data_IF_766787183749
#
_entry.id   IF_766787183749
#
_cell.length_a   1.000
_cell.length_b   1.000
_cell.length_c   1.000
_cell.angle_alpha   90.00
_cell.angle_beta   90.00
_cell.angle_gamma   90.00
#
_symmetry.space_group_name_H-M   'P 1'
#
loop_
_entity.id
_entity.type
_entity.pdbx_description
1 polymer ?
#
# COMPACT_ATOMS: atom_id res chain seq x y z
N UNK A 1 33.43 -13.96 9.81
CA UNK A 1 32.79 -14.02 8.56
C UNK A 1 32.13 -12.75 9.02
N UNK A 2 31.96 -12.11 7.14
CA UNK A 2 32.15 -10.46 7.56
C UNK A 2 30.44 -10.13 7.75
N UNK A 3 29.87 -9.43 8.50
CA UNK A 3 29.21 -9.02 9.37
C UNK A 3 28.21 -8.60 8.03
N UNK A 4 27.85 -8.29 6.83
CA UNK A 4 27.30 -7.72 5.95
C UNK A 4 26.55 -9.03 5.46
N UNK A 5 27.41 -10.47 5.61
CA UNK A 5 27.19 -11.37 4.99
C UNK A 5 26.17 -12.19 5.82
N UNK A 6 26.74 -12.20 7.22
CA UNK A 6 25.91 -12.42 8.11
C UNK A 6 24.16 -11.95 8.04
N UNK A 7 24.37 -10.63 8.29
CA UNK A 7 23.05 -9.73 7.98
C UNK A 7 21.93 -10.06 6.97
N UNK A 8 22.90 -10.36 5.67
CA UNK A 8 21.95 -11.10 4.60
C UNK A 8 21.45 -12.55 4.75
N UNK A 9 22.21 -13.27 5.51
CA UNK A 9 21.85 -14.53 5.47
C UNK A 9 20.51 -14.50 6.84
N UNK A 10 20.64 -13.56 7.66
CA UNK A 10 19.61 -13.79 8.60
C UNK A 10 18.10 -12.94 7.81
N UNK A 11 18.46 -12.03 6.90
CA UNK A 11 17.31 -11.53 6.41
C UNK A 11 16.85 -12.33 5.28
N UNK A 12 17.28 -12.69 4.33
CA UNK A 12 17.24 -13.61 3.41
C UNK A 12 17.50 -15.16 3.01
N UNK A 13 18.23 -15.62 4.01
CA UNK A 13 18.59 -17.22 3.86
C UNK A 13 19.71 -17.47 3.46
N UNK A 14 20.04 -18.61 3.41
CA UNK A 14 22.00 -19.53 3.12
C UNK A 14 22.13 -19.34 1.94
N UNK A 15 21.10 -19.50 0.97
CA UNK A 15 21.07 -19.53 -0.55
C UNK A 15 21.23 -18.48 -1.60
N UNK A 16 21.76 -17.25 -0.61
CA UNK A 16 21.79 -16.13 -1.69
C UNK A 16 23.15 -16.10 -2.62
N UNK A 17 22.92 -15.55 -3.50
CA UNK A 17 24.35 -15.62 -4.33
C UNK A 17 24.56 -14.14 -3.69
N UNK A 18 25.73 -13.73 -3.10
CA UNK A 18 26.84 -12.13 -2.24
C UNK A 18 28.23 -12.38 -3.28
N UNK A 19 28.13 -11.42 -4.01
CA UNK A 19 29.39 -10.14 -4.67
C UNK A 19 30.01 -8.99 -4.15
N UNK A 20 31.15 -8.96 -3.94
CA UNK A 20 32.15 -7.83 -3.52
C UNK A 20 32.29 -6.65 -4.79
N UNK A 21 31.92 -5.26 -4.78
CA UNK A 21 32.06 -4.51 -5.45
C UNK A 21 33.31 -3.80 -4.86
N UNK A 22 34.86 -4.29 -6.07
CA UNK A 22 36.05 -3.67 -5.89
C UNK A 22 36.11 -2.07 -6.39
N UNK A 23 36.46 -1.46 -6.28
CA UNK A 23 37.00 -0.43 -6.78
C UNK A 23 38.24 -0.70 -8.20
N UNK A 24 38.64 0.00 -8.71
CA UNK A 24 39.38 0.07 -10.40
C UNK A 24 40.22 1.33 -10.13
N UNK A 25 41.24 1.33 -10.75
CA UNK A 25 41.84 2.70 -10.76
C UNK A 25 41.06 3.38 -11.72
N UNK A 26 40.36 2.98 -12.59
CA UNK A 26 39.40 3.71 -13.28
C UNK A 26 37.66 4.03 -12.81
N UNK A 27 37.45 5.47 -12.61
CA UNK A 27 36.37 5.53 -11.37
C UNK A 27 34.85 5.10 -12.65
N UNK A 28 34.97 4.62 -13.60
CA UNK A 28 33.44 4.71 -14.60
C UNK A 28 33.89 2.39 -14.78
N UNK A 29 34.57 2.22 -13.99
CA UNK A 29 34.82 0.62 -13.85
C UNK A 29 34.88 0.52 -12.56
N UNK A 30 33.73 -0.54 -12.12
CA UNK A 30 34.28 -1.63 -11.05
C UNK A 30 34.32 -3.23 -11.27
N UNK A 31 34.60 -3.89 -10.44
CA UNK A 31 35.42 -5.51 -10.43
C UNK A 31 34.33 -6.01 -9.18
N UNK A 32 33.25 -6.96 -10.19
CA UNK A 32 32.52 -7.80 -9.31
C UNK A 32 33.21 -9.14 -8.76
N UNK A 33 33.50 -9.43 -7.82
CA UNK A 33 33.92 -10.86 -7.61
C UNK A 33 32.74 -11.44 -6.53
N UNK A 34 32.70 -12.69 -7.16
CA UNK A 34 31.48 -13.51 -6.20
C UNK A 34 32.41 -14.47 -5.32
N UNK A 35 31.87 -13.89 -3.75
CA UNK A 35 32.46 -14.39 -2.58
C UNK A 35 31.25 -16.04 -2.30
N UNK A 36 30.07 -15.89 -2.82
CA UNK A 36 29.76 -16.61 -2.10
C UNK A 36 28.00 -17.17 -3.09
N UNK A 37 28.01 -18.38 -3.40
CA UNK A 37 26.82 -18.88 -4.09
C UNK A 37 27.09 -19.21 -5.65
N UNK A 38 25.89 -18.52 -6.68
CA UNK A 38 26.37 -18.74 -8.08
C UNK A 38 25.41 -17.53 -8.90
N UNK A 39 26.40 -17.79 -10.10
CA UNK A 39 25.42 -16.29 -10.56
C UNK A 39 24.41 -16.91 -12.21
N UNK A 40 23.96 -17.96 -11.46
CA UNK A 40 22.52 -18.56 -12.04
C UNK A 40 21.33 -19.09 -11.04
N UNK A 41 21.67 -18.22 -10.21
CA UNK A 41 20.48 -18.42 -9.11
C UNK A 41 19.30 -17.48 -9.53
N UNK A 42 18.45 -17.79 -9.17
CA UNK A 42 17.10 -17.08 -9.34
C UNK A 42 16.58 -16.01 -8.39
N UNK A 43 17.25 -16.45 -7.23
CA UNK A 43 16.94 -15.48 -5.77
C UNK A 43 18.08 -14.20 -6.60
N UNK A 44 17.26 -12.79 -5.16
CA UNK A 44 18.32 -11.97 -5.56
C UNK A 44 19.92 -11.90 -5.31
N UNK A 45 20.74 -11.51 -6.02
CA UNK A 45 22.17 -11.52 -5.57
C UNK A 45 22.40 -10.09 -4.75
N UNK A 46 23.14 -10.20 -3.83
CA UNK A 46 23.15 -8.96 -2.78
C UNK A 46 25.28 -8.71 -3.38
N UNK A 47 25.35 -7.35 -3.34
CA UNK A 47 26.25 -6.73 -3.85
C UNK A 47 27.03 -5.78 -2.58
N UNK A 48 28.59 -6.44 -1.92
CA UNK A 48 28.38 -5.51 -0.62
C UNK A 48 30.01 -4.73 -1.08
N UNK A 49 29.45 -3.07 -0.86
CA UNK A 49 30.63 -2.34 -1.69
C UNK A 49 32.10 -1.95 -0.51
N UNK A 50 32.91 -1.13 -0.81
CA UNK A 50 34.12 -1.09 0.00
C UNK A 50 33.45 -0.23 1.20
N UNK A 51 32.99 0.28 1.44
CA UNK A 51 32.11 1.19 2.52
C UNK A 51 31.14 0.12 3.28
N UNK A 52 31.12 -1.07 2.68
CA UNK A 52 29.83 -2.16 3.61
C UNK A 52 28.79 -1.42 3.45
N UNK A 53 28.42 -0.99 2.37
CA UNK A 53 26.87 -1.19 1.79
C UNK A 53 26.36 -2.10 1.34
N UNK A 54 25.30 -2.80 1.19
CA UNK A 54 24.45 -3.90 0.94
C UNK A 54 23.56 -3.26 -0.57
N UNK A 55 23.87 -3.97 -1.80
CA UNK A 55 23.26 -3.61 -2.68
C UNK A 55 22.02 -4.58 -3.29
N UNK A 56 20.81 -4.59 -3.75
CA UNK A 56 20.40 -6.13 -4.55
C UNK A 56 20.31 -5.41 -5.83
N UNK A 57 20.87 -6.69 -6.77
CA UNK A 57 20.37 -6.81 -7.87
C UNK A 57 19.29 -7.63 -8.21
N UNK A 58 18.75 -7.26 -8.74
CA UNK A 58 16.80 -8.06 -9.00
C UNK A 58 16.93 -8.21 -10.35
N UNK A 59 16.24 -9.16 -11.08
CA UNK A 59 15.84 -9.37 -12.22
C UNK A 59 14.52 -7.80 -12.25
N UNK A 60 14.24 -7.47 -13.72
CA UNK A 60 13.37 -6.89 -13.71
C UNK A 60 12.14 -7.47 -13.63
N UNK A 61 11.99 -8.52 -14.28
CA UNK A 61 10.88 -9.08 -14.10
C UNK A 61 9.75 -9.67 -12.87
N UNK A 62 11.00 -9.53 -11.83
CA UNK A 62 10.96 -9.88 -10.44
C UNK A 62 10.82 -8.29 -9.75
N UNK A 63 11.55 -7.19 -9.85
CA UNK A 63 11.12 -6.11 -9.45
C UNK A 63 9.81 -5.84 -10.21
N UNK A 64 9.44 -5.76 -11.24
CA UNK A 64 7.69 -5.55 -11.96
C UNK A 64 6.74 -5.92 -11.12
N UNK A 65 6.93 -7.59 -10.82
CA UNK A 65 5.97 -8.47 -10.36
C UNK A 65 5.92 -8.03 -8.45
N UNK A 66 7.15 -7.56 -7.92
CA UNK A 66 7.21 -6.88 -6.42
C UNK A 66 6.56 -5.71 -6.42
N UNK A 67 6.41 -4.65 -7.57
CA UNK A 67 5.64 -3.65 -7.61
C UNK A 67 4.32 -3.70 -7.96
N UNK A 68 3.91 -4.38 -8.68
CA UNK A 68 2.47 -5.10 -8.98
C UNK A 68 2.00 -5.47 -7.76
N UNK A 69 2.64 -6.22 -7.10
CA UNK A 69 1.76 -7.39 -5.75
C UNK A 69 1.78 -5.83 -4.92
N UNK A 70 2.55 -5.05 -4.34
CA UNK A 70 2.66 -4.11 -3.73
C UNK A 70 1.18 -3.27 -4.12
N UNK A 71 1.21 -2.83 -5.12
CA UNK A 71 0.24 -2.07 -6.04
C UNK A 71 -1.20 -2.77 -5.69
N UNK A 72 -1.28 -4.10 -5.39
CA UNK A 72 -2.40 -4.66 -5.37
C UNK A 72 -3.17 -4.50 -3.56
N UNK A 73 -2.14 -5.20 -2.94
CA UNK A 73 -2.02 -4.76 -1.23
C UNK A 73 -2.60 -3.32 -0.79
N UNK A 74 -2.19 -2.48 -1.67
CA UNK A 74 -2.11 -1.11 -1.30
C UNK A 74 -3.61 -0.67 -1.71
N UNK A 75 -4.00 -0.95 -3.13
CA UNK A 75 -5.87 -1.03 -3.64
C UNK A 75 -6.55 -1.80 -2.72
N UNK A 76 -5.91 -3.27 -2.40
CA UNK A 76 -7.09 -3.78 -1.26
C UNK A 76 -7.49 -3.12 0.39
N UNK A 77 -6.01 -3.08 0.51
CA UNK A 77 -6.41 -2.21 1.93
C UNK A 77 -7.05 -1.07 1.81
N UNK A 78 -7.15 0.11 0.34
CA UNK A 78 -7.53 0.87 0.34
C UNK A 78 -9.26 0.61 0.24
N UNK A 79 -9.60 -0.09 -0.22
CA UNK A 79 -10.92 -0.79 -0.98
C UNK A 79 -11.74 -0.88 0.39
N UNK A 80 -10.60 -1.64 1.13
CA UNK A 80 -11.45 -2.58 2.66
C UNK A 80 -11.57 -1.26 3.89
N UNK A 81 -11.28 -0.19 3.83
CA UNK A 81 -11.39 0.88 4.79
C UNK A 81 -12.03 1.95 4.41
N UNK A 82 -11.92 2.43 3.03
CA UNK A 82 -13.32 2.50 2.60
C UNK A 82 -14.82 2.23 2.74
N UNK A 83 -14.57 0.95 2.63
CA UNK A 83 -15.86 -0.55 2.92
C UNK A 83 -16.12 -0.04 4.19
N UNK A 84 -15.56 -0.23 5.14
CA UNK A 84 -15.56 -0.51 6.54
C UNK A 84 -15.67 1.10 6.97
N UNK A 85 -15.04 2.04 6.60
CA UNK A 85 -16.28 3.68 6.73
C UNK A 85 -17.80 3.46 6.24
N UNK A 86 -17.68 3.50 5.28
CA UNK A 86 -19.36 3.58 4.67
C UNK A 86 -20.20 2.56 5.43
N UNK A 87 -19.79 1.37 5.68
CA UNK A 87 -20.43 0.21 6.07
C UNK A 87 -21.04 1.10 7.64
N UNK A 88 -20.14 1.80 8.40
CA UNK A 88 -20.12 2.28 9.81
C UNK A 88 -21.33 3.39 9.33
N UNK A 89 -21.75 3.77 8.43
CA UNK A 89 -22.71 5.21 8.66
C UNK A 89 -23.83 4.57 7.59
N UNK A 90 -24.37 3.22 7.56
CA UNK A 90 -25.29 2.55 7.26
C UNK A 90 -26.11 3.24 5.93
N UNK A 91 -25.45 3.31 4.90
CA UNK A 91 -25.95 3.44 3.78
C UNK A 91 -27.20 2.37 3.48
N UNK A 92 -28.02 3.47 2.50
CA UNK A 92 -29.25 2.78 1.96
C UNK A 92 -28.93 2.13 1.08
N UNK A 93 -28.25 1.97 0.09
CA UNK A 93 -27.54 1.91 -1.16
C UNK A 93 -25.92 1.78 -0.81
N UNK A 94 -25.45 0.50 -0.81
CA UNK A 94 -23.57 0.75 -0.64
C UNK A 94 -23.27 1.00 -1.79
N UNK A 95 -23.60 0.84 -3.29
CA UNK A 95 -22.78 1.05 -4.28
C UNK A 95 -22.93 2.32 -4.85
N UNK A 96 -24.29 2.86 -4.30
CA UNK A 96 -24.38 4.23 -4.92
C UNK A 96 -23.35 5.44 -4.14
N UNK A 97 -23.53 5.06 -2.12
CA UNK A 97 -22.39 5.84 -1.32
C UNK A 97 -21.21 5.60 -2.15
N UNK A 98 -20.82 4.58 -2.43
CA UNK A 98 -19.32 4.58 -2.74
C UNK A 98 -18.99 4.90 -3.77
N UNK A 99 -19.97 5.02 -4.96
CA UNK A 99 -19.55 5.79 -6.23
C UNK A 99 -19.33 7.29 -6.12
N UNK A 100 -19.90 7.80 -5.02
CA UNK A 100 -19.92 9.19 -4.38
C UNK A 100 -18.72 9.42 -3.75
N UNK A 101 -18.64 8.71 -2.67
CA UNK A 101 -17.12 8.58 -2.13
C UNK A 101 -15.94 8.61 -2.82
N UNK A 102 -16.43 7.77 -3.82
CA UNK A 102 -14.83 7.73 -5.10
C UNK A 102 -15.04 9.06 -5.45
N UNK A 103 -15.95 9.26 -6.36
CA UNK A 103 -15.51 10.43 -7.10
C UNK A 103 -15.64 11.49 -6.41
N UNK A 104 -15.46 11.86 -5.06
CA UNK A 104 -15.32 13.11 -4.12
C UNK A 104 -13.74 12.77 -4.36
N UNK A 105 -12.94 11.25 -3.70
CA UNK A 105 -11.43 11.15 -3.63
C UNK A 105 -11.07 11.82 -4.73
N UNK A 106 -11.57 10.91 -5.70
CA UNK A 106 -10.70 11.25 -7.29
C UNK A 106 -10.79 13.27 -7.54
N UNK A 107 -11.64 13.77 -7.07
CA UNK A 107 -12.06 15.43 -7.06
C UNK A 107 -10.67 15.78 -6.19
N UNK A 108 -10.42 15.20 -4.70
CA UNK A 108 -9.41 16.00 -4.13
C UNK A 108 -8.16 15.50 -4.07
N UNK A 109 -8.11 14.04 -4.89
CA UNK A 109 -6.67 13.80 -5.66
C UNK A 109 -6.21 14.64 -6.88
N UNK A 110 -7.06 15.24 -7.49
CA UNK A 110 -6.87 15.99 -8.54
C UNK A 110 -6.51 17.74 -8.21
N UNK A 111 -7.00 18.02 -7.23
CA UNK A 111 -7.02 19.28 -6.55
C UNK A 111 -5.90 19.50 -5.85
N UNK A 112 -5.25 18.08 -5.27
CA UNK A 112 -3.99 18.20 -4.21
C UNK A 112 -3.29 16.98 -5.20
N UNK A 113 -2.48 17.63 -5.92
CA UNK A 113 -1.51 15.95 -6.72
C UNK A 113 -0.40 15.65 -5.99
N UNK A 114 0.03 16.40 -5.17
CA UNK A 114 1.08 15.84 -3.86
C UNK A 114 0.69 14.93 -2.57
N UNK A 115 -1.17 15.22 -2.42
CA UNK A 115 -1.38 13.89 -1.59
C UNK A 115 -1.55 12.82 -2.15
N UNK A 116 -1.01 11.66 -1.74
CA UNK A 116 -0.87 10.70 -1.31
C UNK A 116 -2.45 9.78 -1.13
N UNK A 117 -3.04 9.36 -2.32
CA UNK A 117 -4.83 8.29 -1.70
C UNK A 117 -4.39 7.63 -0.13
N UNK A 118 -3.39 7.15 -0.50
CA UNK A 118 -2.86 6.36 1.00
C UNK A 118 -3.15 6.72 2.47
N UNK A 119 -3.02 8.38 2.25
CA UNK A 119 -3.06 9.36 3.63
C UNK A 119 -4.13 9.89 3.72
N UNK A 120 -5.26 9.72 3.01
CA UNK A 120 -6.89 10.46 2.68
C UNK A 120 -7.43 9.68 4.29
N UNK A 121 -7.83 10.48 5.15
CA UNK A 121 -9.08 9.90 6.14
C UNK A 121 -10.23 9.77 6.07
N UNK A 122 -10.45 8.76 5.30
CA UNK A 122 -11.77 8.04 4.51
C UNK A 122 -12.85 8.40 5.40
N UNK A 123 -12.29 8.22 7.05
CA UNK A 123 -13.92 8.64 7.90
C UNK A 123 -14.27 9.80 7.67
N UNK A 124 -13.77 10.85 7.31
CA UNK A 124 -13.92 12.11 7.35
C UNK A 124 -14.61 12.72 5.73
N UNK A 125 -14.12 11.29 5.07
CA UNK A 125 -14.33 12.00 3.44
C UNK A 125 -16.20 10.98 3.34
N UNK A 126 -16.28 10.02 3.80
CA UNK A 126 -17.64 9.56 4.49
C UNK A 126 -18.63 10.29 4.82
N UNK A 127 -18.06 11.20 6.32
CA UNK A 127 -19.00 11.93 6.83
C UNK A 127 -19.17 12.98 6.29
N UNK A 128 -18.45 13.76 5.37
CA UNK A 128 -18.71 14.67 4.55
C UNK A 128 -19.68 14.30 3.34
N UNK A 129 -19.72 12.82 2.85
CA UNK A 129 -20.63 12.55 1.77
C UNK A 129 -22.28 12.64 2.37
N UNK A 130 -21.77 12.10 3.64
CA UNK A 130 -23.39 11.82 4.72
C UNK A 130 -23.84 13.17 4.40
N UNK A 131 -23.30 14.30 5.07
CA UNK A 131 -23.61 15.57 5.46
C UNK A 131 -24.44 16.43 4.14
N UNK A 132 -23.56 16.18 2.47
CA UNK A 132 -23.96 16.58 1.55
C UNK A 132 -24.82 16.09 0.81
N UNK A 133 -25.32 14.45 1.04
CA UNK A 133 -25.84 13.52 0.57
C UNK A 133 -26.91 12.23 1.38
N UNK A 134 -27.43 13.42 2.55
CA UNK A 134 -28.05 12.68 3.58
C UNK A 134 -29.03 11.95 3.40
N UNK A 135 -29.93 11.53 1.82
CA UNK A 135 -30.80 10.59 1.35
C UNK A 135 -30.23 9.67 1.37
N UNK A 136 -28.98 9.58 1.21
CA UNK A 136 -27.98 8.27 0.85
C UNK A 136 -28.17 7.03 2.10
N UNK A 137 -28.47 7.78 3.14
CA UNK A 137 -28.11 7.27 4.06
C UNK A 137 -29.10 7.19 5.09
N UNK A 138 -29.47 6.25 6.13
CA UNK A 138 -30.47 5.46 6.88
C UNK A 138 -30.65 6.70 8.06
N UNK A 139 -31.82 7.06 8.16
CA UNK A 139 -32.28 8.35 9.42
C UNK A 139 -32.77 7.37 10.06
N UNK A 140 -32.00 7.18 11.29
CA UNK A 140 -32.24 6.36 12.19
C UNK A 140 -33.66 6.99 13.24
N UNK A 141 -33.19 8.25 13.62
CA UNK A 141 -33.42 9.57 13.96
C UNK A 141 -35.18 9.32 13.91
N UNK A 142 -35.48 10.06 12.43
CA UNK A 142 -36.52 9.91 11.97
C UNK A 142 -37.24 8.47 11.92
N UNK A 143 -36.68 7.10 11.85
CA UNK A 143 -37.29 5.92 11.91
C UNK A 143 -37.99 6.07 13.55
N UNK A 144 -37.09 6.26 14.40
CA UNK A 144 -37.59 5.67 15.75
C UNK A 144 -38.67 6.80 16.09
N UNK A 145 -38.83 7.89 16.26
CA UNK A 145 -39.38 9.09 16.09
C UNK A 145 -40.98 9.10 15.37
N UNK A 146 -41.33 8.23 14.41
CA UNK A 146 -42.09 7.95 13.48
C UNK A 146 -42.84 6.67 14.19
N UNK A 147 -42.01 5.73 14.86
CA UNK A 147 -42.50 4.87 15.25
C UNK A 147 -43.17 5.26 16.60
N UNK A 148 -42.42 6.01 17.75
CA UNK A 148 -43.07 6.68 18.56
C UNK A 148 -44.46 7.18 18.65
N UNK A 149 -44.61 7.91 17.72
CA UNK A 149 -45.50 9.19 17.45
C UNK A 149 -47.26 7.70 16.75
N UNK A 150 -46.48 6.56 15.84
CA UNK A 150 -47.47 5.45 16.06
C UNK A 150 -47.86 4.82 17.44
N UNK A 151 -47.32 4.87 18.82
CA UNK A 151 -47.78 4.22 19.46
C UNK A 151 -48.69 5.06 20.01
N UNK A 152 -48.62 6.34 20.08
CA UNK A 152 -49.42 7.50 21.17
C UNK A 152 -50.71 7.53 20.80
N UNK A 153 -50.95 6.37 19.41
CA UNK A 153 -52.14 6.73 19.11
C UNK A 153 -53.00 5.54 18.92
N UNK A 154 -52.62 4.50 19.42
CA UNK A 154 -53.52 3.03 19.82
C UNK A 154 -53.88 2.95 21.18
#
# INVERSE_FOLDING_TARGET
>A
MDKEIEKIEQDFGKDQTIFEILNTENSDKKTIMLKKGSWKNRYPWFGIDADKNIYSVLSLKSLTSLINSYKNVARENFDLKLEKSIARTLPIDFGDVWSVCMEEIKKLALLNPELQVSNLDLDKIVDNVRLKYPNLFVDIDNMIRGNVENFKHN
#
